data_IF_074597084081
#
_entry.id   IF_074597084081
#
_cell.length_a   1.000
_cell.length_b   1.000
_cell.length_c   1.000
_cell.angle_alpha   90.00
_cell.angle_beta   90.00
_cell.angle_gamma   90.00
#
_symmetry.space_group_name_H-M   'P 1'
#
loop_
_entity.id
_entity.type
_entity.pdbx_description
1 polymer ?
#
# COMPACT_ATOMS: atom_id res chain seq x y z
N UNK A 1 -2.33 8.38 10.86
CA UNK A 1 -1.41 8.42 10.72
C UNK A 1 -0.93 6.38 11.28
N UNK A 2 0.24 6.21 10.10
CA UNK A 2 0.92 4.51 10.56
C UNK A 2 1.06 4.52 12.22
N UNK A 3 0.78 3.58 12.49
CA UNK A 3 1.40 2.66 14.13
C UNK A 3 3.19 2.70 13.74
N UNK A 4 3.54 2.45 15.10
CA UNK A 4 4.86 3.19 15.15
C UNK A 4 5.78 1.56 14.13
N UNK A 5 5.25 0.79 14.72
CA UNK A 5 5.67 -0.62 14.43
C UNK A 5 5.28 -0.89 12.70
N UNK A 6 4.71 -0.35 11.85
CA UNK A 6 4.64 -0.17 10.67
C UNK A 6 5.55 0.39 9.89
N UNK A 7 6.23 1.42 10.75
CA UNK A 7 7.29 2.49 10.47
C UNK A 7 8.62 1.45 10.50
N UNK A 8 8.88 0.65 12.13
CA UNK A 8 9.93 0.77 12.39
C UNK A 8 10.34 -0.83 11.34
N UNK A 9 9.01 -1.78 10.78
CA UNK A 9 9.22 -3.23 9.91
C UNK A 9 9.80 -2.00 8.47
N UNK A 10 9.04 -1.13 8.33
CA UNK A 10 9.57 -0.63 6.88
C UNK A 10 10.95 0.29 6.51
N UNK A 11 11.67 0.65 7.89
CA UNK A 11 12.83 0.61 8.49
C UNK A 11 13.68 -0.76 8.44
N UNK A 12 13.36 -1.64 8.94
CA UNK A 12 14.31 -2.82 8.56
C UNK A 12 14.27 -3.39 7.40
N UNK A 13 13.10 -3.25 6.73
CA UNK A 13 13.26 -3.79 4.94
C UNK A 13 13.99 -3.20 4.19
N UNK A 14 14.08 -1.32 4.84
CA UNK A 14 14.96 -0.73 4.00
C UNK A 14 16.65 -0.62 4.54
N UNK A 15 16.78 -1.47 5.87
CA UNK A 15 18.22 -1.91 5.97
C UNK A 15 18.82 -3.45 5.33
N UNK A 16 17.79 -3.73 5.07
CA UNK A 16 17.95 -4.99 4.28
C UNK A 16 18.39 -4.81 2.71
N UNK A 17 17.81 -3.81 2.41
CA UNK A 17 18.35 -3.12 0.98
C UNK A 17 16.98 -3.64 0.10
N UNK A 18 15.71 -3.87 1.20
CA UNK A 18 14.44 -4.17 0.05
C UNK A 18 14.11 -3.10 -0.47
N UNK A 19 13.45 -3.46 -1.75
CA UNK A 19 12.56 -2.13 -2.49
C UNK A 19 11.82 -1.34 -2.05
N UNK A 20 11.50 0.12 -2.42
CA UNK A 20 10.71 0.51 -2.14
C UNK A 20 9.21 0.00 -1.96
N UNK A 21 8.74 -0.77 -2.83
CA UNK A 21 7.64 -1.14 -2.87
C UNK A 21 7.69 -2.47 -2.15
N UNK A 22 8.66 -3.20 -1.87
CA UNK A 22 8.34 -4.05 -0.36
C UNK A 22 8.23 -3.03 0.94
N UNK A 23 9.34 -2.11 0.99
CA UNK A 23 9.16 -1.04 2.06
C UNK A 23 7.45 -0.90 2.13
N UNK A 24 6.70 -0.59 1.15
CA UNK A 24 5.33 0.46 0.99
C UNK A 24 4.34 -1.07 1.38
N UNK A 25 4.94 -2.57 1.35
CA UNK A 25 4.18 -3.05 1.37
C UNK A 25 3.82 -3.08 2.97
N UNK A 26 4.46 -3.06 4.13
CA UNK A 26 4.29 -3.04 5.39
C UNK A 26 2.93 -2.04 5.76
N UNK A 27 3.16 -0.66 5.21
CA UNK A 27 1.98 0.00 5.03
C UNK A 27 0.44 -0.45 4.56
N UNK A 28 0.65 -0.90 3.54
CA UNK A 28 -0.99 -1.90 2.79
C UNK A 28 -0.90 -3.18 3.08
N UNK A 29 -0.36 -3.73 4.21
CA UNK A 29 -0.62 -4.65 4.85
C UNK A 29 -1.54 -4.22 6.44
N UNK A 30 -0.37 -3.22 7.10
CA UNK A 30 -1.33 -2.47 8.22
C UNK A 30 -2.81 -1.87 8.13
N UNK A 31 -2.88 -1.40 6.45
CA UNK A 31 -4.39 -0.54 5.92
C UNK A 31 -5.20 -1.98 5.95
N UNK A 32 -5.10 -3.24 5.90
CA UNK A 32 -5.79 -4.34 5.70
C UNK A 32 -6.08 -4.91 7.19
N UNK A 33 -5.50 -4.78 7.75
CA UNK A 33 -5.58 -5.16 9.30
C UNK A 33 -6.74 -4.25 9.80
N UNK A 34 -6.15 -2.96 9.76
CA UNK A 34 -7.15 -1.93 10.37
C UNK A 34 -8.46 -2.19 9.83
N UNK A 35 -8.87 -2.17 8.42
CA UNK A 35 -10.12 -2.70 7.77
C UNK A 35 -10.86 -3.87 8.25
N UNK A 36 -10.17 -4.91 8.44
CA UNK A 36 -10.32 -6.58 9.27
C UNK A 36 -10.73 -6.02 10.56
N UNK A 37 -10.42 -5.32 11.03
CA UNK A 37 -10.34 -5.06 12.90
C UNK A 37 -11.77 -4.20 12.99
N UNK A 38 -11.77 -3.43 11.88
CA UNK A 38 -13.08 -2.78 11.32
C UNK A 38 -12.86 -0.93 12.12
N UNK A 39 -11.70 -0.57 12.49
CA UNK A 39 -11.05 0.71 12.54
C UNK A 39 -12.19 1.65 11.47
N UNK A 40 -12.06 1.12 10.27
CA UNK A 40 -12.46 1.84 9.20
C UNK A 40 -12.88 0.62 7.97
N UNK A 41 -13.85 1.20 6.89
CA UNK A 41 -13.84 0.35 5.55
C UNK A 41 -12.61 1.22 4.71
N UNK A 42 -13.36 0.30 3.70
CA UNK A 42 -12.79 0.79 2.15
C UNK A 42 -14.14 0.35 1.08
N UNK A 43 -13.98 1.35 -0.03
CA UNK A 43 -15.24 0.80 -1.43
C UNK A 43 -14.66 -0.14 -1.99
N UNK A 44 -13.36 -0.59 -2.23
CA UNK A 44 -12.37 -1.29 -2.54
C UNK A 44 -11.14 -1.82 -2.43
N UNK A 45 -10.78 -2.91 -2.91
CA UNK A 45 -9.13 -3.55 -2.54
C UNK A 45 -8.40 -2.37 -2.71
N UNK A 46 -8.32 -2.27 -4.27
CA UNK A 46 -7.57 -1.24 -5.20
C UNK A 46 -7.72 0.23 -4.04
N UNK A 47 -8.63 1.01 -3.74
CA UNK A 47 -8.57 1.77 -2.42
C UNK A 47 -8.17 1.63 -1.21
N UNK A 48 -8.41 0.81 -0.72
CA UNK A 48 -7.31 -0.01 0.66
C UNK A 48 -5.62 0.17 0.30
N UNK A 49 -5.23 -0.36 -0.76
CA UNK A 49 -4.24 -0.19 -1.20
C UNK A 49 -3.40 1.09 -1.51
N UNK A 50 -4.13 1.85 -2.16
CA UNK A 50 -4.11 3.58 -2.36
C UNK A 50 -3.87 4.14 -1.25
N UNK A 51 -4.69 3.85 -0.09
CA UNK A 51 -4.23 4.40 1.10
C UNK A 51 -3.25 4.14 1.90
N UNK A 52 -2.96 3.18 1.78
CA UNK A 52 -1.73 2.34 2.44
C UNK A 52 -0.68 2.38 1.47
N UNK A 53 -0.28 2.86 0.37
CA UNK A 53 0.85 3.72 -0.93
C UNK A 53 0.95 4.91 -0.35
N UNK A 54 0.11 5.55 0.19
CA UNK A 54 -0.29 6.81 0.61
C UNK A 54 0.58 7.27 2.24
N UNK A 55 0.02 6.31 2.67
CA UNK A 55 0.69 6.20 4.27
C UNK A 55 1.98 6.20 4.12
N UNK A 56 2.51 5.24 3.75
CA UNK A 56 3.97 4.92 3.15
C UNK A 56 4.41 6.44 2.67
N UNK A 57 4.49 6.86 1.72
CA UNK A 57 5.06 8.07 1.49
C UNK A 57 5.16 9.04 2.22
N UNK A 58 4.03 9.50 3.01
CA UNK A 58 3.83 10.45 4.21
C UNK A 58 4.64 9.76 4.85
N UNK A 59 5.26 8.63 5.19
CA UNK A 59 6.12 8.37 6.50
C UNK A 59 7.30 8.18 5.85
N UNK A 60 7.44 8.56 5.09
CA UNK A 60 9.36 9.02 4.16
C UNK A 60 9.61 7.82 3.32
N UNK A 61 8.64 6.75 3.12
CA UNK A 61 9.20 5.70 1.86
C UNK A 61 9.65 6.37 0.74
N UNK A 62 10.67 6.29 0.15
CA UNK A 62 11.15 6.86 -1.32
C UNK A 62 10.16 5.92 -2.24
N UNK A 63 9.02 5.64 -2.54
CA UNK A 63 8.10 4.67 -3.19
C UNK A 63 8.13 6.44 -4.38
N UNK A 64 8.23 6.02 -5.65
CA UNK A 64 7.72 7.02 -6.66
C UNK A 64 6.78 6.99 -7.05
N UNK A 65 6.43 7.94 -7.75
CA UNK A 65 4.69 8.05 -7.98
C UNK A 65 4.39 6.92 -9.28
N UNK A 66 3.41 6.46 -9.87
CA UNK A 66 3.11 5.14 -10.37
C UNK A 66 3.50 5.85 -12.16
N UNK A 67 4.02 4.64 -13.07
CA UNK A 67 4.36 5.12 -14.20
C UNK A 67 3.38 5.71 -15.15
N UNK A 68 2.23 4.58 -14.63
CA UNK A 68 0.41 4.24 -15.12
C UNK A 68 -0.27 4.77 -14.56
N UNK A 69 -1.35 5.60 -15.27
CA UNK A 69 -2.54 6.29 -13.98
C UNK A 69 -2.63 7.26 -14.17
N UNK A 70 -4.00 8.00 -14.11
CA UNK A 70 -4.35 9.47 -14.38
C UNK A 70 -3.47 10.22 -13.62
N UNK A 71 -3.40 11.58 -14.41
CA UNK A 71 -2.61 12.65 -13.68
C UNK A 71 -3.04 13.06 -12.43
N UNK A 72 -4.29 13.15 -11.88
CA UNK A 72 -4.55 13.28 -10.42
C UNK A 72 -4.16 12.47 -9.73
N UNK A 73 -3.92 10.90 -9.80
CA UNK A 73 -3.15 9.83 -8.88
C UNK A 73 -1.51 10.35 -8.76
N UNK A 74 -1.49 10.54 -10.17
CA UNK A 74 0.42 11.11 -10.25
C UNK A 74 1.01 12.39 -9.52
N UNK A 75 -0.36 13.45 -9.65
CA UNK A 75 -0.25 14.49 -8.35
C UNK A 75 -0.16 14.22 -7.29
N UNK A 76 -1.36 13.57 -7.10
CA UNK A 76 -1.38 12.67 -5.37
C UNK A 76 -0.02 12.17 -5.14
N UNK A 77 0.19 11.22 -5.59
CA UNK A 77 1.67 10.21 -5.14
C UNK A 77 2.80 11.53 -4.68
N UNK A 78 2.99 12.45 -5.70
CA UNK A 78 4.08 13.54 -5.45
C UNK A 78 3.61 14.69 -4.39
N UNK A 79 2.56 14.81 -4.13
CA UNK A 79 2.18 15.76 -3.27
C UNK A 79 2.24 15.07 -1.89
N UNK A 80 2.05 13.44 -1.68
CA UNK A 80 2.28 12.97 -0.23
C UNK A 80 3.99 12.96 -0.21
N UNK A 81 4.77 12.53 -1.28
CA UNK A 81 6.01 12.74 -1.02
C UNK A 81 6.59 13.71 -0.33
N UNK A 82 6.06 15.24 -1.13
CA UNK A 82 6.25 16.28 -0.86
C UNK A 82 5.55 16.45 1.30
N UNK A 83 4.45 16.09 0.99
CA UNK A 83 4.35 16.04 2.47
C UNK A 83 5.00 15.15 3.29
N UNK A 84 5.58 14.09 2.91
CA UNK A 84 6.22 13.51 3.96
C UNK A 84 7.64 13.96 4.69
N UNK A 85 8.50 15.04 3.44
CA UNK A 85 9.35 15.71 4.24
C UNK A 85 8.82 17.15 5.15
N UNK A 86 7.44 17.30 5.25
CA UNK A 86 7.16 18.25 6.04
C UNK A 86 6.63 17.93 7.30
N UNK A 87 6.83 18.40 8.59
CA UNK A 87 6.40 18.83 9.85
C UNK A 87 5.03 18.86 10.04
N UNK A 88 4.33 19.50 9.03
CA UNK A 88 2.79 20.31 9.27
C UNK A 88 2.16 18.96 9.67
N UNK A 89 1.12 19.29 10.46
CA UNK A 89 0.44 18.12 11.04
C UNK A 89 -1.25 18.40 10.39
N UNK A 90 -1.30 17.26 10.04
CA UNK A 90 -3.53 17.49 9.39
C UNK A 90 -4.32 17.91 10.56
N UNK A 91 -4.82 18.77 9.44
CA UNK A 91 -6.24 19.14 10.04
C UNK A 91 -6.74 18.10 11.07
N UNK A 92 -6.78 18.49 12.24
CA UNK A 92 -8.05 17.58 13.04
C UNK A 92 -9.38 16.95 12.98
N UNK A 93 -10.27 18.34 12.62
CA UNK A 93 -11.31 18.44 12.06
C UNK A 93 -11.43 17.01 10.70
N UNK A 94 -10.40 17.68 9.94
CA UNK A 94 -10.61 17.41 8.67
C UNK A 94 -10.45 15.19 8.60
N UNK A 95 -9.53 15.04 9.66
CA UNK A 95 -9.35 13.92 9.67
C UNK A 95 -10.19 13.07 10.36
N UNK A 96 -10.73 13.27 11.74
CA UNK A 96 -12.00 12.87 11.91
C UNK A 96 -13.03 12.90 11.07
N UNK A 97 -13.32 14.02 10.26
CA UNK A 97 -14.61 13.54 9.03
C UNK A 97 -14.32 12.40 7.92
N UNK A 98 -13.06 12.45 7.57
CA UNK A 98 -12.69 11.21 6.45
C UNK A 98 -12.71 10.41 7.21
N UNK A 99 -12.14 9.73 8.41
CA UNK A 99 -12.57 8.75 9.05
C UNK A 99 -13.88 8.42 9.20
N UNK A 100 -14.79 9.21 9.99
CA UNK A 100 -16.04 8.94 10.18
C UNK A 100 -17.26 8.49 8.68
N UNK A 101 -16.06 9.49 7.63
CA UNK A 101 -16.96 8.61 6.17
C UNK A 101 -16.43 7.21 5.84
N UNK A 102 -15.08 6.62 5.92
CA UNK A 102 -14.65 5.45 6.06
C UNK A 102 -15.16 4.46 6.75
N UNK A 103 -15.62 5.08 8.09
CA UNK A 103 -16.25 3.81 8.65
C UNK A 103 -17.31 3.12 8.05
N UNK A 104 -18.17 3.99 7.20
CA UNK A 104 -19.62 3.48 6.42
C UNK A 104 -19.58 2.79 5.36
N UNK A 105 -18.03 2.75 4.95
CA UNK A 105 -17.41 1.76 3.42
C UNK A 105 -17.49 0.41 4.02
N UNK A 106 -17.78 -0.74 3.41
CA UNK A 106 -17.95 -2.10 3.81
C UNK A 106 -16.39 -2.46 4.26
N UNK A 107 -15.89 -3.33 5.20
CA UNK A 107 -14.74 -4.11 5.48
C UNK A 107 -14.46 -5.32 4.28
N UNK A 108 -15.51 -5.46 3.50
CA UNK A 108 -15.15 -6.99 2.44
C UNK A 108 -14.12 -6.35 1.82
N UNK A 109 -13.61 -5.56 1.73
CA UNK A 109 -12.50 -4.87 0.69
C UNK A 109 -10.88 -5.10 1.00
N UNK A 110 -11.05 -5.88 2.44
CA UNK A 110 -9.64 -6.36 2.95
C UNK A 110 -10.11 -8.11 2.86
N UNK A 111 -11.49 -8.36 2.65
CA UNK A 111 -11.13 -9.94 2.71
C UNK A 111 -10.35 -10.79 1.82
N UNK A 112 -10.31 -12.17 1.87
CA UNK A 112 -8.71 -12.58 1.19
C UNK A 112 -9.90 -12.98 -0.25
N UNK A 113 -11.03 -12.99 -0.60
CA UNK A 113 -11.85 -12.97 -1.78
C UNK A 113 -11.73 -12.24 -2.62
N UNK A 114 -11.40 -11.11 -2.00
CA UNK A 114 -11.51 -9.31 -2.63
C UNK A 114 -10.05 -9.32 -3.02
N UNK A 115 -9.17 -9.55 -2.44
CA UNK A 115 -7.45 -9.99 -2.54
C UNK A 115 -7.54 -10.68 -3.64
N UNK A 116 -7.77 -11.79 -3.77
CA UNK A 116 -7.23 -12.62 -4.50
C UNK A 116 -7.68 -12.22 -6.09
N UNK A 117 -9.20 -12.15 -5.99
CA UNK A 117 -9.79 -11.34 -7.00
C UNK A 117 -8.60 -10.39 -7.63
N UNK A 118 -8.19 -9.04 -6.77
CA UNK A 118 -7.73 -7.89 -7.69
C UNK A 118 -6.33 -8.65 -7.76
N UNK A 119 -5.55 -9.58 -7.18
CA UNK A 119 -4.56 -10.49 -7.45
C UNK A 119 -4.45 -10.84 -8.80
N UNK A 120 -5.39 -11.49 -9.09
CA UNK A 120 -6.00 -12.52 -10.11
C UNK A 120 -5.84 -11.18 -11.60
N UNK A 121 -6.80 -11.09 -11.32
CA UNK A 121 -6.74 -9.40 -12.56
C UNK A 121 -5.47 -9.03 -13.23
N UNK A 122 -5.04 -8.28 -11.89
CA UNK A 122 -3.45 -7.81 -11.96
C UNK A 122 -2.21 -8.78 -12.50
N UNK A 123 -2.26 -9.98 -12.38
CA UNK A 123 -1.76 -10.90 -13.12
C UNK A 123 -2.35 -11.26 -14.57
N UNK A 124 -3.01 -10.87 -14.59
CA UNK A 124 -3.85 -11.19 -16.16
C UNK A 124 -3.75 -10.23 -17.13
N UNK A 125 -3.21 -9.03 -16.23
CA UNK A 125 -2.45 -8.00 -17.18
C UNK A 125 -1.41 -7.66 -17.44
N UNK A 126 -0.23 -9.13 -16.90
CA UNK A 126 0.95 -9.00 -17.72
C UNK A 126 1.40 -9.60 -18.11
N UNK A 127 1.74 -9.56 -19.49
CA UNK A 127 2.63 -10.16 -20.59
C UNK A 127 3.35 -11.73 -19.99
N UNK A 128 3.01 -12.87 -20.85
CA UNK A 128 3.26 -14.03 -20.76
C UNK A 128 4.94 -13.95 -20.67
N UNK A 129 5.79 -13.24 -21.24
CA UNK A 129 7.61 -12.73 -20.76
C UNK A 129 7.72 -12.43 -19.16
N UNK A 130 6.46 -11.42 -18.60
CA UNK A 130 6.91 -11.63 -17.30
C UNK A 130 6.41 -11.93 -16.23
N UNK A 131 5.16 -12.49 -16.80
CA UNK A 131 4.50 -13.85 -15.41
C UNK A 131 5.60 -14.86 -15.25
N UNK A 132 5.97 -15.46 -16.62
CA UNK A 132 7.64 -16.55 -16.77
C UNK A 132 8.14 -15.67 -15.71
N UNK A 133 9.55 -15.13 -15.94
CA UNK A 133 10.28 -14.18 -15.29
C UNK A 133 9.83 -13.87 -13.47
N UNK A 134 8.81 -13.55 -13.47
CA UNK A 134 8.54 -13.46 -11.85
C UNK A 134 8.30 -15.09 -10.91
N UNK A 135 7.68 -16.04 -12.09
CA UNK A 135 7.78 -17.33 -11.69
C UNK A 135 8.97 -17.75 -11.62
N UNK A 136 10.19 -18.04 -12.29
CA UNK A 136 11.84 -18.10 -12.37
C UNK A 136 12.25 -17.54 -11.03
N UNK A 137 11.65 -16.43 -10.92
CA UNK A 137 11.91 -15.70 -9.79
C UNK A 137 12.34 -15.81 -8.13
N UNK A 138 10.33 -16.26 -8.26
CA UNK A 138 10.09 -17.22 -7.24
C UNK A 138 10.66 -19.10 -6.47
N UNK A 139 10.99 -19.81 -7.94
CA UNK A 139 11.53 -20.50 -7.59
C UNK A 139 13.09 -20.59 -7.33
N UNK A 140 13.65 -19.66 -7.93
CA UNK A 140 15.39 -19.35 -7.11
C UNK A 140 15.19 -19.02 -5.95
N UNK A 141 14.11 -17.80 -5.15
CA UNK A 141 13.75 -17.59 -4.30
C UNK A 141 13.73 -18.38 -3.10
N UNK A 142 12.85 -19.20 -3.23
CA UNK A 142 12.49 -20.77 -2.83
C UNK A 142 13.49 -22.00 -2.26
N UNK A 143 14.16 -21.39 -3.35
CA UNK A 143 15.53 -22.46 -3.22
C UNK A 143 17.05 -22.00 -2.54
N UNK A 144 16.93 -21.13 -2.31
CA UNK A 144 17.66 -20.13 -1.42
C UNK A 144 17.63 -19.97 0.29
N UNK A 145 16.57 -20.45 0.52
CA UNK A 145 15.94 -20.42 2.06
C UNK A 145 15.22 -21.78 2.22
N UNK A 146 15.96 -22.77 0.85
CA UNK A 146 15.70 -24.11 1.91
C UNK A 146 17.24 -24.65 1.95
#
# INVERSE_FOLDING_TARGET
>A
MPEQETIERAREDAGEGKSPSTQAGEFVREEMEHIREGKHGARSPQQAIAIGLSKARRAGVKLPPPKRGSAKIKKQAVRDLRKGKSRRQPSRRRSRAVRKALRRESRRSASQRALSRQARSAARRRSKASRSRAAKKAARTRKRKR
#
